data_IF_773004135084
#
_entry.id   IF_773004135084
#
_cell.length_a   1.000
_cell.length_b   1.000
_cell.length_c   1.000
_cell.angle_alpha   90.00
_cell.angle_beta   90.00
_cell.angle_gamma   90.00
#
_symmetry.space_group_name_H-M   'P 1'
#
loop_
_entity.id
_entity.type
_entity.pdbx_description
1 polymer ?
#
# COMPACT_ATOMS: atom_id res chain seq x y z
N UNK A 1 0.22 -38.15 -7.39
CA UNK A 1 -0.40 -37.14 -6.65
C UNK A 1 0.70 -37.06 -5.47
N UNK A 2 1.25 -38.44 -4.94
CA UNK A 2 2.00 -38.30 -3.51
C UNK A 2 4.00 -37.70 -4.36
N UNK A 3 4.06 -37.97 -5.28
CA UNK A 3 5.28 -37.37 -6.12
C UNK A 3 5.57 -36.16 -6.14
N UNK A 4 4.77 -35.20 -6.35
CA UNK A 4 4.24 -33.98 -6.75
C UNK A 4 4.52 -33.27 -5.23
N UNK A 5 3.97 -33.69 -3.87
CA UNK A 5 3.57 -33.24 -2.63
C UNK A 5 5.02 -33.49 -2.39
N UNK A 6 5.74 -34.84 -2.28
CA UNK A 6 7.54 -35.06 -2.17
C UNK A 6 8.02 -33.77 -2.91
N UNK A 7 8.20 -33.11 -4.10
CA UNK A 7 9.06 -32.46 -4.83
C UNK A 7 8.72 -31.15 -4.05
N UNK A 8 7.80 -30.53 -3.57
CA UNK A 8 7.33 -29.48 -3.01
C UNK A 8 7.73 -29.09 -1.77
N UNK A 9 7.62 -30.57 -1.01
CA UNK A 9 8.56 -30.44 0.40
C UNK A 9 10.08 -30.87 0.21
N UNK A 10 10.59 -31.04 -0.99
CA UNK A 10 12.03 -31.46 -0.99
C UNK A 10 12.43 -30.32 -1.18
N UNK A 11 11.77 -28.82 -1.80
CA UNK A 11 12.36 -27.78 -2.57
C UNK A 11 11.87 -27.01 -1.35
N UNK A 12 10.54 -26.82 -0.17
CA UNK A 12 11.34 -26.17 0.65
C UNK A 12 12.42 -26.70 2.02
N UNK A 13 12.45 -27.81 1.79
CA UNK A 13 13.77 -28.48 2.79
C UNK A 13 14.77 -27.85 2.60
N UNK A 14 14.98 -27.57 0.92
CA UNK A 14 16.20 -26.94 0.59
C UNK A 14 16.35 -25.46 1.15
N UNK A 15 15.47 -24.43 1.36
CA UNK A 15 15.56 -23.24 1.57
C UNK A 15 15.73 -23.28 2.96
N UNK A 16 15.38 -24.04 3.99
CA UNK A 16 15.75 -23.68 5.31
C UNK A 16 17.30 -24.26 5.66
N UNK A 17 18.14 -24.67 4.76
CA UNK A 17 19.47 -24.57 5.25
C UNK A 17 19.77 -23.45 4.95
N UNK A 18 20.05 -22.44 4.25
CA UNK A 18 20.63 -20.89 4.32
C UNK A 18 20.86 -20.75 5.69
N UNK A 19 22.25 -20.78 5.90
CA UNK A 19 23.24 -20.23 7.47
C UNK A 19 22.38 -19.16 8.14
N UNK A 20 22.56 -18.68 9.04
CA UNK A 20 22.58 -18.22 9.65
C UNK A 20 23.99 -17.24 9.33
N UNK A 21 23.39 -15.48 9.09
CA UNK A 21 24.79 -14.67 8.80
C UNK A 21 25.78 -15.19 9.68
N UNK A 22 27.03 -15.29 9.54
CA UNK A 22 28.14 -15.83 10.35
C UNK A 22 28.59 -14.31 11.10
N UNK A 23 28.95 -14.03 12.26
CA UNK A 23 29.31 -12.99 12.95
C UNK A 23 30.12 -12.04 11.81
N UNK A 24 29.78 -10.92 11.58
CA UNK A 24 30.79 -10.34 10.76
C UNK A 24 32.48 -10.19 11.89
N UNK A 25 33.27 -10.61 10.89
CA UNK A 25 34.13 -11.05 11.45
C UNK A 25 34.92 -9.57 10.96
N UNK A 26 34.69 -8.60 12.39
CA UNK A 26 35.72 -7.18 12.31
C UNK A 26 36.96 -7.57 11.66
N UNK A 27 37.45 -7.31 10.33
CA UNK A 27 38.88 -6.87 9.95
C UNK A 27 39.24 -6.33 10.86
N UNK A 28 40.78 -7.09 11.26
CA UNK A 28 41.64 -5.88 12.37
C UNK A 28 42.24 -5.03 11.86
N UNK A 29 42.28 -3.71 12.14
CA UNK A 29 42.67 -2.68 11.39
C UNK A 29 44.24 -2.73 10.88
N UNK A 30 44.32 -1.89 10.05
CA UNK A 30 45.78 -2.29 9.17
C UNK A 30 46.56 -1.19 10.50
N UNK A 31 47.40 -2.51 10.63
CA UNK A 31 48.36 -1.52 11.37
C UNK A 31 49.17 -0.36 10.59
N UNK A 32 49.05 1.10 10.93
CA UNK A 32 49.69 2.23 10.14
C UNK A 32 51.19 1.56 10.43
N UNK A 33 51.98 1.41 8.93
CA UNK A 33 52.96 1.85 8.56
C UNK A 33 53.33 3.06 9.17
N UNK A 34 53.96 3.25 9.76
CA UNK A 34 54.87 4.28 10.44
C UNK A 34 55.39 4.94 8.40
N UNK A 35 55.07 5.92 8.18
CA UNK A 35 55.41 7.01 7.19
C UNK A 35 55.96 8.18 7.96
N UNK A 36 57.82 8.43 7.20
CA UNK A 36 57.99 9.12 8.05
C UNK A 36 57.38 10.53 8.30
N UNK A 37 57.92 11.05 9.60
CA UNK A 37 57.30 12.55 10.02
C UNK A 37 57.75 13.45 8.66
N UNK A 38 56.98 13.79 7.84
CA UNK A 38 57.23 14.87 7.09
C UNK A 38 56.97 15.75 8.58
N UNK A 39 58.29 17.12 8.49
CA UNK A 39 58.14 18.15 8.67
C UNK A 39 56.92 19.03 8.46
N UNK A 40 55.95 18.66 8.90
CA UNK A 40 54.66 20.19 8.36
C UNK A 40 54.95 21.31 9.03
N UNK A 41 55.73 21.82 7.64
CA UNK A 41 55.79 23.51 7.89
C UNK A 41 54.41 24.00 9.07
N UNK A 42 55.05 24.69 10.00
CA UNK A 42 53.80 25.04 11.33
C UNK A 42 53.03 26.45 10.29
N UNK A 43 52.23 26.31 9.48
CA UNK A 43 51.85 28.00 8.97
C UNK A 43 50.63 27.55 10.13
N UNK A 44 50.74 28.13 11.00
CA UNK A 44 49.40 28.08 12.51
C UNK A 44 48.82 29.23 12.09
N UNK A 45 48.00 29.06 10.46
CA UNK A 45 47.01 30.64 10.34
C UNK A 45 45.98 29.96 10.02
N UNK A 46 44.59 30.02 11.16
CA UNK A 46 43.61 29.52 11.06
C UNK A 46 42.28 31.14 10.40
N UNK A 47 41.80 30.19 9.50
CA UNK A 47 40.55 31.25 9.09
C UNK A 47 39.24 31.45 10.27
N UNK A 48 39.53 32.97 10.50
CA UNK A 48 38.01 33.36 11.88
C UNK A 48 36.57 33.64 11.16
N UNK A 49 35.60 32.97 11.55
CA UNK A 49 34.42 33.82 10.97
C UNK A 49 33.83 35.04 12.13
N UNK A 50 33.99 36.32 11.66
CA UNK A 50 33.73 36.94 12.07
C UNK A 50 32.09 37.76 12.24
N UNK A 51 31.09 37.80 12.81
CA UNK A 51 30.10 37.83 12.38
C UNK A 51 29.54 39.48 13.57
N UNK A 52 29.37 40.19 12.82
CA UNK A 52 28.72 41.43 13.35
C UNK A 52 27.21 41.62 13.05
N UNK A 53 26.01 42.54 13.71
CA UNK A 53 24.98 42.81 13.05
C UNK A 53 24.96 44.17 12.43
N UNK A 54 24.02 44.78 11.30
CA UNK A 54 24.13 45.47 10.73
C UNK A 54 22.80 46.19 10.59
N UNK A 55 22.23 47.74 10.60
CA UNK A 55 21.19 47.66 10.76
C UNK A 55 20.47 48.08 8.74
N UNK A 56 19.67 47.76 8.53
CA UNK A 56 19.21 47.87 6.96
C UNK A 56 19.07 49.07 6.74
N UNK A 57 19.69 49.66 5.70
CA UNK A 57 19.85 51.11 5.11
C UNK A 57 20.62 51.65 3.89
N UNK A 58 20.18 52.62 3.60
CA UNK A 58 21.02 52.69 1.94
C UNK A 58 22.22 52.22 2.38
N UNK A 59 23.16 51.51 1.08
CA UNK A 59 24.16 50.99 0.55
C UNK A 59 25.34 51.37 1.15
N UNK A 60 25.85 52.88 1.08
CA UNK A 60 26.78 53.53 1.68
C UNK A 60 26.69 53.42 2.89
N UNK A 61 25.29 53.88 3.46
CA UNK A 61 25.48 53.89 5.10
C UNK A 61 25.89 52.39 5.62
N UNK A 62 24.92 51.21 5.06
CA UNK A 62 25.29 50.09 5.37
C UNK A 62 26.93 49.74 5.65
N UNK A 63 27.59 49.91 4.33
CA UNK A 63 28.75 49.64 4.40
C UNK A 63 29.90 50.05 5.31
N UNK A 64 29.47 51.67 5.72
CA UNK A 64 29.98 52.32 6.59
C UNK A 64 29.82 51.82 7.77
N UNK A 65 28.50 51.52 8.17
CA UNK A 65 28.19 51.16 9.48
C UNK A 65 28.52 49.24 9.84
N UNK A 66 28.56 48.67 8.70
CA UNK A 66 29.72 47.32 8.68
C UNK A 66 30.78 47.56 9.00
N UNK A 67 31.74 48.53 8.24
CA UNK A 67 33.09 48.65 8.75
C UNK A 67 33.57 49.43 10.39
N UNK A 68 32.51 50.07 10.53
CA UNK A 68 32.38 50.46 12.21
C UNK A 68 32.39 49.60 12.85
N UNK A 69 31.40 48.69 13.00
CA UNK A 69 31.17 47.57 13.76
C UNK A 69 32.23 46.58 13.63
N UNK A 70 32.42 45.77 12.57
CA UNK A 70 33.68 44.87 12.22
C UNK A 70 35.13 45.57 13.03
N UNK A 71 35.57 46.89 13.09
CA UNK A 71 36.44 47.60 13.29
C UNK A 71 36.37 47.78 14.95
N UNK A 72 35.42 47.61 15.23
CA UNK A 72 35.15 47.64 16.75
C UNK A 72 35.32 46.60 17.49
N UNK A 73 34.71 45.15 17.22
CA UNK A 73 34.82 43.50 17.91
C UNK A 73 36.39 43.42 17.80
N UNK A 74 37.04 44.16 16.48
CA UNK A 74 38.60 43.68 16.91
C UNK A 74 39.79 44.61 17.55
N UNK A 75 38.94 45.86 18.11
CA UNK A 75 39.80 46.63 19.24
C UNK A 75 40.13 45.81 19.96
N UNK A 76 41.65 46.73 20.70
CA UNK A 76 42.06 45.84 21.50
C UNK A 76 41.05 45.48 22.88
N UNK A 77 41.08 46.89 23.17
CA UNK A 77 39.73 47.56 24.72
C UNK A 77 38.58 46.69 24.59
N UNK A 78 37.68 46.17 23.41
CA UNK A 78 36.80 45.60 23.08
C UNK A 78 36.69 44.18 22.88
N UNK A 79 37.30 43.28 23.04
CA UNK A 79 37.92 41.81 22.39
C UNK A 79 37.02 41.41 22.00
N UNK A 80 35.59 41.11 21.94
CA UNK A 80 34.83 39.83 21.58
C UNK A 80 36.42 38.50 21.41
N UNK A 81 36.49 37.61 22.78
CA UNK A 81 37.01 36.75 22.52
C UNK A 81 36.77 35.77 21.57
N UNK A 82 37.91 35.56 20.66
CA UNK A 82 37.68 34.29 19.58
C UNK A 82 37.65 33.40 20.25
N UNK A 83 36.36 32.33 19.85
CA UNK A 83 36.14 30.77 20.93
C UNK A 83 36.91 29.83 19.37
N UNK A 84 37.34 28.91 20.08
CA UNK A 84 37.73 27.38 19.17
C UNK A 84 36.90 26.74 19.49
N UNK A 85 35.47 26.07 18.62
CA UNK A 85 34.53 25.11 18.68
C UNK A 85 34.66 23.73 17.71
N UNK A 86 34.70 22.72 17.84
CA UNK A 86 35.05 21.60 16.99
C UNK A 86 33.50 20.87 17.06
N UNK A 87 33.04 20.35 16.14
CA UNK A 87 32.25 19.77 15.35
C UNK A 87 32.28 19.00 14.25
N UNK A 88 32.10 17.56 14.88
CA UNK A 88 31.94 16.44 13.62
C UNK A 88 32.85 16.44 12.57
N UNK A 89 33.98 17.01 12.80
CA UNK A 89 35.55 17.14 12.14
C UNK A 89 35.54 18.37 11.43
N UNK A 90 34.68 19.18 12.02
CA UNK A 90 35.03 20.96 11.66
C UNK A 90 35.62 21.83 12.54
N UNK A 91 36.51 22.48 12.86
CA UNK A 91 37.08 23.51 13.54
C UNK A 91 36.42 25.25 13.25
N UNK A 92 35.80 25.53 14.27
CA UNK A 92 35.67 26.97 13.72
C UNK A 92 36.40 28.23 14.74
N UNK A 93 36.86 28.92 14.36
CA UNK A 93 37.01 29.67 14.94
C UNK A 93 36.47 31.05 14.68
N UNK A 94 35.66 31.79 15.88
CA UNK A 94 35.00 32.94 15.97
C UNK A 94 34.59 33.23 16.97
N UNK A 95 34.01 34.69 16.75
CA UNK A 95 33.34 35.55 17.91
C UNK A 95 31.46 34.47 18.10
N UNK A 96 31.43 34.89 19.44
CA UNK A 96 30.02 33.96 19.75
C UNK A 96 28.89 33.71 18.67
N UNK A 97 28.69 35.33 18.46
CA UNK A 97 27.86 34.99 16.48
C UNK A 97 28.45 34.20 15.47
N UNK A 98 29.57 34.33 15.56
CA UNK A 98 30.33 33.71 14.38
C UNK A 98 30.19 32.43 14.59
N UNK A 99 29.88 31.56 16.19
CA UNK A 99 30.23 29.68 16.34
C UNK A 99 28.85 29.87 16.00
N UNK A 100 27.68 30.46 16.77
CA UNK A 100 25.95 30.13 16.19
C UNK A 100 26.15 30.45 14.68
N UNK A 101 26.68 30.70 13.96
CA UNK A 101 26.39 30.72 13.00
C UNK A 101 27.13 29.87 11.86
N UNK A 102 28.48 29.30 12.17
CA UNK A 102 28.91 27.93 12.09
C UNK A 102 28.74 26.45 12.42
N UNK A 103 27.94 26.46 13.63
CA UNK A 103 26.71 25.38 14.02
C UNK A 103 26.03 25.18 13.30
N UNK A 104 24.91 26.46 12.90
CA UNK A 104 24.11 26.54 11.88
C UNK A 104 24.29 25.96 10.25
N UNK A 105 25.28 25.82 9.94
CA UNK A 105 26.04 25.66 8.79
C UNK A 105 26.35 24.35 8.97
N UNK A 106 27.00 23.64 10.09
CA UNK A 106 27.02 22.23 9.94
C UNK A 106 26.10 21.54 10.01
N UNK A 107 25.22 22.19 10.77
CA UNK A 107 23.53 21.36 10.68
C UNK A 107 22.87 21.28 9.49
N UNK A 108 22.71 22.88 8.76
CA UNK A 108 22.60 22.56 7.33
C UNK A 108 23.17 21.78 6.52
N UNK A 109 24.68 21.47 6.32
CA UNK A 109 24.94 20.14 5.66
C UNK A 109 24.87 18.98 6.19
N UNK A 110 24.50 18.86 7.58
CA UNK A 110 24.17 17.24 8.02
C UNK A 110 22.91 16.36 7.27
N UNK A 111 22.20 18.19 7.65
CA UNK A 111 20.71 17.57 7.38
C UNK A 111 20.48 17.81 5.33
N UNK A 112 21.17 18.26 4.50
CA UNK A 112 21.27 17.85 3.16
C UNK A 112 21.63 16.56 2.80
N UNK A 113 22.67 16.06 3.69
CA UNK A 113 23.37 14.84 3.83
C UNK A 113 22.42 13.72 3.99
N UNK A 114 21.43 14.05 5.02
CA UNK A 114 20.90 12.77 5.37
C UNK A 114 19.64 13.10 4.39
N UNK A 115 19.04 14.30 3.91
CA UNK A 115 18.01 14.12 3.00
C UNK A 115 18.68 13.60 1.83
N UNK A 116 19.85 13.43 1.18
CA UNK A 116 20.33 12.80 -0.12
C UNK A 116 20.30 11.58 0.42
N UNK A 117 20.27 10.69 1.33
CA UNK A 117 20.40 9.76 1.56
C UNK A 117 19.05 9.03 1.96
N UNK A 118 18.33 9.61 2.66
CA UNK A 118 16.66 9.64 1.96
C UNK A 118 16.21 9.61 1.15
N UNK A 119 16.34 10.33 0.33
CA UNK A 119 15.69 10.38 -1.49
C UNK A 119 16.51 8.86 -1.66
N UNK A 120 17.87 8.51 -1.57
CA UNK A 120 18.28 7.44 -1.95
C UNK A 120 17.41 5.94 -2.09
N UNK A 121 17.46 6.04 -0.26
CA UNK A 121 17.07 4.70 0.27
C UNK A 121 15.46 5.11 -0.55
N UNK A 122 14.54 6.03 -0.74
CA UNK A 122 13.01 6.34 -1.15
C UNK A 122 12.50 5.35 -2.54
N UNK A 123 14.12 6.21 -2.83
CA UNK A 123 13.98 5.48 -4.84
C UNK A 123 14.15 4.08 -4.77
N UNK A 124 15.28 2.81 -3.82
CA UNK A 124 15.62 1.94 -3.58
C UNK A 124 14.06 0.98 -3.18
N UNK A 125 13.40 1.73 -2.19
CA UNK A 125 11.90 0.79 -1.68
C UNK A 125 11.15 1.37 -2.87
N UNK A 126 10.60 2.45 -3.86
CA UNK A 126 10.09 2.41 -4.41
C UNK A 126 10.13 1.37 -6.05
N UNK A 127 11.59 1.04 -6.32
CA UNK A 127 11.59 -0.37 -6.78
C UNK A 127 11.44 -1.56 -6.40
N UNK A 128 11.49 -1.65 -4.90
CA UNK A 128 10.85 -3.25 -4.70
C UNK A 128 9.65 -3.18 -4.36
N UNK A 129 9.02 -2.17 -4.17
CA UNK A 129 7.11 -1.74 -4.21
C UNK A 129 7.18 -2.61 -5.59
N UNK A 130 7.73 -2.07 -6.82
CA UNK A 130 6.85 -2.04 -8.04
C UNK A 130 7.48 -3.60 -7.92
N UNK A 131 8.69 -4.26 -7.92
CA UNK A 131 8.93 -5.65 -8.24
C UNK A 131 7.61 -6.63 -7.74
N UNK A 132 7.36 -5.98 -6.11
CA UNK A 132 6.34 -6.95 -5.43
C UNK A 132 5.41 -6.84 -5.90
N UNK A 133 4.70 -5.90 -6.22
CA UNK A 133 3.54 -5.99 -6.88
C UNK A 133 3.36 -6.52 -8.39
N UNK A 134 4.44 -6.31 -8.94
CA UNK A 134 4.49 -7.63 -10.18
C UNK A 134 4.46 -9.07 -9.62
N UNK A 135 5.30 -9.50 -8.90
CA UNK A 135 5.30 -10.78 -8.10
C UNK A 135 3.81 -11.70 -7.56
N UNK A 136 3.25 -10.41 -7.18
CA UNK A 136 1.87 -10.47 -6.34
C UNK A 136 0.87 -10.61 -7.55
N UNK A 137 0.67 -9.66 -8.61
CA UNK A 137 -0.28 -9.48 -9.74
C UNK A 137 0.29 -11.29 -10.50
N UNK A 138 1.21 -11.33 -10.54
CA UNK A 138 1.71 -12.61 -11.23
C UNK A 138 0.99 -14.15 -10.27
N UNK A 139 1.21 -14.09 -9.31
CA UNK A 139 0.31 -14.88 -8.18
C UNK A 139 -0.60 -15.29 -8.07
N UNK A 140 -1.37 -13.73 -8.53
CA UNK A 140 -2.90 -13.45 -8.33
C UNK A 140 -3.43 -14.10 -9.65
N UNK A 141 -3.19 -14.21 -11.04
CA UNK A 141 -3.38 -14.80 -11.75
C UNK A 141 -3.14 -15.98 -11.90
N UNK A 142 -2.33 -16.64 -11.39
CA UNK A 142 -1.84 -18.22 -11.53
C UNK A 142 -2.73 -18.83 -10.84
N UNK A 143 -3.49 -18.07 -9.41
CA UNK A 143 -4.07 -18.72 -8.35
C UNK A 143 -5.78 -18.48 -9.01
N UNK A 144 -5.92 -17.05 -9.73
CA UNK A 144 -7.28 -17.16 -10.39
C UNK A 144 -7.80 -18.61 -11.33
N UNK A 145 -6.53 -18.91 -12.68
CA UNK A 145 -6.37 -19.86 -13.53
C UNK A 145 -6.28 -21.17 -12.75
N UNK A 146 -5.88 -21.47 -12.00
CA UNK A 146 -5.58 -22.70 -11.19
C UNK A 146 -7.56 -22.98 -10.58
N UNK A 147 -8.26 -21.95 -9.90
CA UNK A 147 -9.68 -22.28 -9.78
C UNK A 147 -10.27 -22.25 -10.30
N UNK A 148 -10.28 -21.59 -11.86
CA UNK A 148 -10.91 -21.84 -12.86
C UNK A 148 -10.74 -23.14 -13.35
N UNK A 149 -9.76 -23.75 -13.34
CA UNK A 149 -9.33 -24.77 -13.65
C UNK A 149 -9.95 -26.01 -13.23
N UNK A 150 -10.23 -25.75 -11.68
CA UNK A 150 -10.94 -26.81 -10.44
C UNK A 150 -11.91 -26.92 -10.70
N UNK A 151 -12.20 -27.91 -11.30
CA UNK A 151 -13.92 -28.80 -11.31
C UNK A 151 -14.56 -28.50 -10.06
N UNK A 152 -14.03 -28.82 -9.10
CA UNK A 152 -14.45 -29.31 -7.84
C UNK A 152 -14.93 -27.90 -6.70
N UNK A 153 -13.85 -26.90 -7.47
CA UNK A 153 -14.01 -25.03 -7.33
C UNK A 153 -15.38 -25.19 -8.01
N UNK A 154 -15.73 -25.11 -9.01
CA UNK A 154 -16.91 -24.72 -9.83
C UNK A 154 -18.64 -25.38 -9.18
N UNK A 155 -17.99 -26.50 -8.74
CA UNK A 155 -19.16 -27.29 -8.11
C UNK A 155 -19.54 -26.31 -6.50
N UNK A 156 -18.43 -26.07 -6.24
CA UNK A 156 -18.87 -25.05 -4.89
C UNK A 156 -19.57 -23.61 -5.02
N UNK A 157 -18.98 -23.27 -6.25
CA UNK A 157 -19.70 -21.89 -6.29
C UNK A 157 -20.60 -22.33 -7.42
N UNK A 158 -21.04 -23.26 -8.08
CA UNK A 158 -22.64 -23.54 -8.54
C UNK A 158 -23.30 -23.63 -7.15
N UNK A 159 -23.00 -23.97 -6.21
CA UNK A 159 -23.64 -24.36 -4.70
C UNK A 159 -24.04 -23.39 -4.34
N UNK A 160 -23.28 -22.01 -4.21
CA UNK A 160 -23.27 -20.61 -4.00
C UNK A 160 -24.47 -20.22 -4.26
N UNK A 161 -24.18 -20.23 -5.64
CA UNK A 161 -25.63 -19.27 -6.28
C UNK A 161 -26.61 -20.43 -6.28
N UNK A 162 -26.96 -21.91 -5.48
CA UNK A 162 -28.22 -22.61 -5.57
C UNK A 162 -28.64 -22.12 -3.99
N UNK A 163 -27.42 -22.16 -3.25
CA UNK A 163 -27.55 -21.77 -2.07
C UNK A 163 -28.88 -20.57 -1.90
N UNK A 164 -28.42 -18.92 -2.43
CA UNK A 164 -28.62 -18.07 -2.54
C UNK A 164 -30.33 -17.90 -2.77
N UNK A 165 -30.06 -18.70 -4.15
CA UNK A 165 -31.83 -18.88 -4.75
C UNK A 165 -32.21 -19.11 -4.54
N UNK A 166 -32.23 -20.71 -3.44
CA UNK A 166 -33.13 -21.33 -2.54
C UNK A 166 -33.44 -20.63 -1.67
N UNK A 167 -32.55 -19.58 -0.56
CA UNK A 167 -32.91 -19.42 0.79
C UNK A 167 -33.37 -17.78 0.71
N UNK A 168 -32.44 -16.85 -0.44
CA UNK A 168 -32.99 -15.56 -0.57
C UNK A 168 -34.50 -15.29 -1.70
N UNK A 169 -34.74 -16.03 -2.45
CA UNK A 169 -35.39 -16.16 -3.52
C UNK A 169 -36.70 -17.07 -3.62
N UNK A 170 -36.33 -17.86 -2.48
CA UNK A 170 -37.40 -19.08 -2.46
C UNK A 170 -37.80 -20.10 -3.64
N UNK A 171 -37.12 -19.80 -4.65
CA UNK A 171 -37.37 -20.73 -5.55
C UNK A 171 -36.50 -22.42 -5.60
N UNK A 172 -37.40 -23.36 -5.72
CA UNK A 172 -36.61 -24.43 -5.14
C UNK A 172 -37.02 -25.50 -6.36
N UNK A 173 -36.05 -25.81 -6.98
CA UNK A 173 -36.10 -26.84 -7.99
C UNK A 173 -35.68 -28.12 -7.46
N UNK A 174 -35.97 -29.54 -7.91
CA UNK A 174 -35.12 -30.91 -7.46
C UNK A 174 -34.17 -30.96 -7.82
N UNK A 175 -33.80 -30.27 -8.81
CA UNK A 175 -32.17 -30.31 -9.55
C UNK A 175 -31.16 -29.98 -8.61
N UNK A 176 -31.98 -28.56 -7.99
CA UNK A 176 -31.22 -27.69 -7.13
C UNK A 176 -30.74 -28.31 -5.74
N UNK A 177 -32.11 -29.15 -5.25
CA UNK A 177 -31.78 -30.16 -4.02
C UNK A 177 -30.95 -30.85 -4.15
N UNK A 178 -30.73 -31.55 -5.12
CA UNK A 178 -29.68 -32.42 -5.61
C UNK A 178 -28.29 -32.42 -5.83
N UNK A 179 -28.01 -30.93 -5.94
CA UNK A 179 -26.58 -30.27 -6.49
C UNK A 179 -26.17 -29.79 -5.01
N UNK A 180 -26.91 -28.65 -4.62
CA UNK A 180 -26.92 -28.97 -3.22
C UNK A 180 -26.34 -29.49 -2.00
N UNK A 181 -27.03 -30.78 -2.12
CA UNK A 181 -27.03 -31.92 -1.35
C UNK A 181 -25.19 -33.23 -1.63
N UNK A 182 -24.79 -32.82 -2.69
CA UNK A 182 -23.85 -33.73 -3.46
C UNK A 182 -22.06 -32.74 -2.78
N UNK A 183 -22.51 -31.45 -2.47
CA UNK A 183 -21.34 -30.37 -1.67
C UNK A 183 -21.42 -30.87 -0.24
N UNK A 184 -20.30 -30.79 -0.15
CA UNK A 184 -20.04 -30.50 1.88
C UNK A 184 -18.92 -29.20 2.59
N UNK A 185 -18.53 -28.54 0.61
CA UNK A 185 -17.70 -27.06 0.94
C UNK A 185 -18.36 -25.92 1.06
N UNK A 186 -18.52 -24.99 1.97
CA UNK A 186 -19.04 -24.06 2.67
C UNK A 186 -18.33 -22.97 1.68
N UNK A 187 -18.58 -22.08 0.83
CA UNK A 187 -17.65 -21.41 0.11
C UNK A 187 -18.77 -19.76 1.09
N UNK A 188 -17.37 -18.84 1.47
CA UNK A 188 -17.72 -17.39 2.05
C UNK A 188 -17.86 -16.62 1.06
N UNK A 189 -18.50 -15.96 0.32
CA UNK A 189 -19.05 -14.82 -0.20
C UNK A 189 -18.94 -15.12 -1.54
N UNK A 190 -19.08 -13.68 -2.63
CA UNK A 190 -19.15 -13.98 -3.94
C UNK A 190 -17.60 -14.03 -4.80
N UNK A 191 -17.89 -14.65 -5.64
CA UNK A 191 -16.21 -14.65 -6.64
C UNK A 191 -17.39 -14.36 -8.60
N UNK A 192 -17.24 -13.14 -8.46
CA UNK A 192 -18.03 -12.71 -9.65
C UNK A 192 -17.54 -13.46 -11.17
N UNK A 193 -15.99 -13.44 -11.19
CA UNK A 193 -15.42 -13.94 -12.11
C UNK A 193 -15.55 -15.24 -12.42
N UNK A 194 -15.41 -16.38 -11.37
CA UNK A 194 -15.39 -17.41 -11.17
C UNK A 194 -17.50 -17.95 -11.44
N UNK A 195 -18.04 -16.93 -11.22
CA UNK A 195 -19.72 -17.59 -11.23
C UNK A 195 -19.96 -17.24 -12.47
N UNK A 196 -19.39 -16.29 -12.87
CA UNK A 196 -19.98 -15.59 -14.73
C UNK A 196 -19.46 -17.11 -15.21
N UNK A 197 -18.04 -17.57 -15.15
CA UNK A 197 -17.55 -18.81 -15.88
C UNK A 197 -18.72 -19.63 -16.20
N UNK A 198 -19.23 -19.94 -15.08
CA UNK A 198 -20.72 -21.22 -14.96
C UNK A 198 -21.88 -20.65 -15.99
N UNK A 199 -22.07 -19.63 -16.53
CA UNK A 199 -22.59 -19.17 -17.49
C UNK A 199 -22.05 -19.44 -19.28
N UNK A 200 -21.02 -19.60 -18.97
CA UNK A 200 -20.13 -19.69 -20.28
C UNK A 200 -19.53 -21.42 -20.56
N UNK A 201 -20.25 -22.05 -20.21
CA UNK A 201 -20.35 -23.16 -20.48
C UNK A 201 -21.24 -23.74 -21.61
N UNK A 202 -20.68 -24.22 -22.86
CA UNK A 202 -21.25 -24.44 -23.88
C UNK A 202 -22.77 -25.09 -23.98
N UNK A 203 -22.35 -26.46 -22.92
CA UNK A 203 -23.21 -27.39 -23.00
C UNK A 203 -22.97 -27.86 -21.41
N UNK A 204 -24.25 -27.42 -20.64
CA UNK A 204 -24.40 -27.67 -19.10
C UNK A 204 -24.17 -26.67 -18.23
N UNK A 205 -23.88 -25.28 -18.94
CA UNK A 205 -23.82 -24.69 -18.23
C UNK A 205 -25.35 -24.01 -17.51
N UNK A 206 -24.88 -22.50 -16.83
CA UNK A 206 -26.38 -21.69 -16.33
C UNK A 206 -26.98 -21.54 -17.18
N UNK A 207 -28.16 -21.41 -16.69
CA UNK A 207 -29.11 -20.53 -17.90
C UNK A 207 -29.97 -19.36 -17.01
N UNK A 208 -29.89 -19.45 -15.66
CA UNK A 208 -30.60 -18.33 -15.20
C UNK A 208 -30.05 -17.73 -14.26
N UNK A 209 -29.50 -16.28 -15.66
CA UNK A 209 -29.17 -15.11 -15.81
C UNK A 209 -29.33 -14.19 -14.71
N UNK A 210 -30.99 -13.96 -14.86
CA UNK A 210 -31.33 -12.77 -14.02
C UNK A 210 -30.98 -13.17 -12.29
N UNK A 211 -30.70 -14.34 -12.31
CA UNK A 211 -30.18 -14.69 -10.83
C UNK A 211 -28.68 -14.25 -10.30
N UNK A 212 -28.22 -14.34 -11.59
CA UNK A 212 -26.46 -13.82 -11.28
C UNK A 212 -26.39 -12.45 -11.48
N UNK A 213 -27.41 -11.48 -12.14
CA UNK A 213 -27.60 -10.22 -12.48
C UNK A 213 -27.86 -9.31 -11.00
N UNK A 214 -29.20 -10.45 -10.23
CA UNK A 214 -29.47 -9.87 -8.84
C UNK A 214 -28.70 -10.23 -7.86
N UNK A 215 -27.85 -11.15 -7.84
CA UNK A 215 -26.49 -10.86 -6.70
C UNK A 215 -25.23 -10.34 -6.84
N UNK A 216 -24.91 -9.85 -8.48
CA UNK A 216 -23.74 -9.36 -8.64
C UNK A 216 -23.65 -7.80 -9.18
N UNK A 217 -25.30 -7.12 -9.83
CA UNK A 217 -25.47 -6.31 -10.68
C UNK A 217 -25.37 -6.07 -12.37
N UNK A 218 -24.61 -7.12 -12.45
CA UNK A 218 -24.11 -7.30 -14.48
C UNK A 218 -24.11 -8.35 -14.26
N UNK A 219 -24.31 -8.40 -16.11
CA UNK A 219 -24.38 -10.05 -16.39
C UNK A 219 -22.99 -10.28 -16.30
N UNK A 220 -23.24 -11.89 -16.68
CA UNK A 220 -22.33 -12.78 -16.69
C UNK A 220 -21.03 -12.84 -17.65
N UNK A 221 -21.41 -11.78 -19.24
CA UNK A 221 -20.22 -11.88 -20.14
C UNK A 221 -19.74 -10.44 -19.98
N UNK A 222 -20.36 -9.59 -19.24
CA UNK A 222 -20.14 -8.24 -19.13
C UNK A 222 -19.02 -8.64 -17.60
N UNK A 223 -19.38 -9.13 -16.84
CA UNK A 223 -18.62 -9.60 -15.65
C UNK A 223 -16.92 -10.35 -16.24
N UNK A 224 -16.95 -10.95 -16.91
CA UNK A 224 -16.10 -11.60 -17.91
C UNK A 224 -14.84 -10.59 -18.18
N UNK A 225 -15.33 -9.55 -18.73
CA UNK A 225 -14.52 -8.72 -19.54
C UNK A 225 -13.76 -7.52 -18.82
N UNK A 226 -14.50 -7.89 -17.51
CA UNK A 226 -14.03 -6.68 -16.32
C UNK A 226 -12.21 -6.90 -16.35
N UNK A 227 -11.73 -5.49 -16.18
CA UNK A 227 -10.70 -5.65 -15.73
C UNK A 227 -9.72 -5.16 -14.40
N UNK A 228 -10.80 -4.20 -13.80
CA UNK A 228 -10.51 -3.71 -12.66
C UNK A 228 -10.46 -4.87 -11.45
N UNK A 229 -9.77 -5.20 -10.67
CA UNK A 229 -10.14 -6.06 -9.31
C UNK A 229 -11.08 -5.16 -8.57
N UNK A 230 -10.79 -3.90 -8.14
CA UNK A 230 -11.37 -3.28 -7.41
C UNK A 230 -13.08 -2.95 -7.70
N UNK A 231 -13.55 -3.26 -9.07
CA UNK A 231 -14.75 -3.84 -9.39
C UNK A 231 -15.19 -4.78 -9.18
N UNK A 232 -14.62 -5.78 -9.39
CA UNK A 232 -14.98 -7.44 -9.12
C UNK A 232 -14.94 -7.45 -7.58
N UNK A 233 -14.51 -6.83 -6.59
CA UNK A 233 -14.00 -6.78 -5.18
C UNK A 233 -15.51 -6.11 -4.67
N UNK A 234 -15.46 -4.75 -5.34
CA UNK A 234 -17.18 -4.59 -4.97
C UNK A 234 -18.85 -5.45 -5.51
N UNK A 235 -18.59 -6.22 -6.46
CA UNK A 235 -19.72 -7.07 -7.12
C UNK A 235 -19.36 -7.80 -5.80
N UNK A 236 -17.71 -8.98 -5.50
CA UNK A 236 -18.20 -9.84 -4.35
C UNK A 236 -18.64 -9.51 -3.20
N UNK A 237 -18.55 -8.13 -2.69
CA UNK A 237 -18.74 -7.91 -1.41
C UNK A 237 -20.16 -7.72 -1.27
N UNK A 238 -21.12 -7.03 -2.55
CA UNK A 238 -22.39 -6.87 -2.76
C UNK A 238 -22.93 -8.91 -2.23
N UNK A 239 -22.48 -9.79 -3.46
CA UNK A 239 -23.15 -10.76 -3.73
C UNK A 239 -22.74 -11.48 -1.95
N UNK A 240 -21.61 -11.41 -1.12
CA UNK A 240 -21.18 -11.78 0.01
C UNK A 240 -22.92 -11.03 1.09
N UNK A 241 -22.82 -9.79 1.16
CA UNK A 241 -23.54 -9.46 2.06
C UNK A 241 -25.33 -10.25 1.80
N UNK A 242 -25.64 -9.81 0.67
CA UNK A 242 -26.98 -10.56 -0.40
C UNK A 242 -27.21 -11.89 0.06
N UNK A 243 -26.05 -12.47 -0.17
CA UNK A 243 -26.04 -14.26 -0.05
C UNK A 243 -25.75 -14.87 1.72
N UNK A 244 -25.61 -14.01 2.32
CA UNK A 244 -25.26 -14.10 3.69
C UNK A 244 -26.41 -14.43 4.50
N UNK A 245 -26.48 -15.61 5.73
CA UNK A 245 -27.88 -15.71 6.55
C UNK A 245 -27.26 -15.23 7.77
N UNK A 246 -26.19 -14.61 8.43
CA UNK A 246 -25.41 -14.12 9.48
C UNK A 246 -25.23 -12.51 9.58
N UNK A 247 -25.35 -11.98 8.52
CA UNK A 247 -25.43 -10.52 8.33
C UNK A 247 -26.39 -9.62 6.97
N UNK A 248 -26.36 -8.74 7.12
CA UNK A 248 -27.62 -8.55 6.16
C UNK A 248 -27.09 -7.02 6.07
N UNK A 249 -27.47 -6.27 4.54
CA UNK A 249 -26.98 -4.31 4.17
C UNK A 249 -28.32 -4.04 4.23
N UNK A 250 -27.95 -2.78 4.60
CA UNK A 250 -29.14 -1.81 5.04
C UNK A 250 -29.13 -1.57 3.96
N UNK A 251 -30.87 -0.43 3.86
CA UNK A 251 -31.18 0.47 2.58
C UNK A 251 -30.32 0.50 1.73
N UNK A 252 -29.42 1.94 2.75
CA UNK A 252 -28.15 2.84 2.07
C UNK A 252 -26.77 2.19 1.68
N UNK A 253 -26.93 0.75 1.86
CA UNK A 253 -26.00 -0.15 1.22
C UNK A 253 -26.32 -0.46 -0.11
N UNK A 254 -27.29 -0.85 -0.29
CA UNK A 254 -27.76 -1.39 -1.74
C UNK A 254 -28.20 -0.13 -2.61
N UNK A 255 -28.75 1.25 -1.53
CA UNK A 255 -28.79 2.45 -2.58
C UNK A 255 -27.08 2.50 -3.21
N UNK A 256 -26.31 2.63 -2.22
CA UNK A 256 -24.93 2.83 -2.62
C UNK A 256 -24.60 1.97 -3.87
N UNK A 257 -24.72 0.87 -3.96
CA UNK A 257 -24.09 -0.44 -4.77
C UNK A 257 -25.09 0.04 -6.13
N UNK A 258 -25.86 -0.10 -5.79
CA UNK A 258 -27.14 0.08 -7.12
C UNK A 258 -26.41 1.49 -7.72
N UNK A 259 -26.40 2.63 -7.36
CA UNK A 259 -25.84 3.42 -7.87
C UNK A 259 -24.52 3.79 -8.71
N UNK A 260 -23.71 2.76 -8.13
CA UNK A 260 -22.21 3.05 -8.70
C UNK A 260 -22.74 1.70 -9.63
N UNK A 261 -23.31 0.45 -9.90
CA UNK A 261 -23.57 -0.26 -11.04
C UNK A 261 -24.47 0.56 -12.47
N UNK A 262 -24.99 1.40 -11.59
CA UNK A 262 -25.92 2.22 -12.45
C UNK A 262 -25.51 3.49 -13.57
N UNK A 263 -24.23 3.59 -12.62
CA UNK A 263 -23.42 4.79 -13.49
C UNK A 263 -22.18 4.42 -14.00
N UNK A 264 -21.61 3.10 -13.51
CA UNK A 264 -20.74 2.38 -14.30
C UNK A 264 -21.23 1.90 -15.65
N UNK A 265 -22.24 1.42 -16.07
CA UNK A 265 -23.27 0.96 -17.34
C UNK A 265 -23.39 1.82 -17.91
N UNK A 266 -24.01 3.44 -17.34
CA UNK A 266 -24.53 4.44 -18.22
C UNK A 266 -22.50 5.55 -18.55
N UNK A 267 -21.43 4.84 -18.27
CA UNK A 267 -20.79 5.85 -19.03
C UNK A 267 -19.81 4.36 -19.79
N UNK A 268 -19.94 5.08 -20.73
CA UNK A 268 -18.95 4.99 -21.62
C UNK A 268 -19.28 3.93 -23.08
N UNK A 269 -19.09 2.78 -23.92
CA UNK A 269 -19.55 1.79 -24.54
C UNK A 269 -19.66 1.21 -23.70
N UNK A 270 -20.76 1.91 -22.51
CA UNK A 270 -21.34 0.45 -21.80
C UNK A 270 -20.66 0.24 -20.51
N UNK A 271 -19.76 0.47 -20.21
CA UNK A 271 -18.55 0.21 -18.83
C UNK A 271 -17.86 1.33 -18.82
N UNK A 272 -17.69 2.27 -18.15
CA UNK A 272 -16.18 2.95 -17.80
C UNK A 272 -15.22 2.26 -17.15
N UNK A 273 -14.72 1.36 -17.91
CA UNK A 273 -13.41 0.77 -17.29
C UNK A 273 -12.23 1.75 -17.10
N UNK A 274 -12.01 2.89 -17.71
CA UNK A 274 -11.49 3.98 -17.20
C UNK A 274 -11.54 4.68 -15.89
N UNK A 275 -12.79 4.50 -15.14
CA UNK A 275 -13.18 5.43 -13.87
C UNK A 275 -11.99 5.67 -12.99
N UNK A 276 -11.04 4.85 -12.18
CA UNK A 276 -10.41 4.80 -11.38
C UNK A 276 -9.11 5.55 -11.93
N UNK A 277 -9.08 6.58 -13.15
CA UNK A 277 -8.08 6.49 -13.96
C UNK A 277 -8.46 8.34 -13.51
N UNK A 278 -9.98 8.43 -13.61
CA UNK A 278 -10.40 10.21 -14.57
C UNK A 278 -10.75 10.52 -12.80
N UNK A 279 -10.43 11.10 -12.31
CA UNK A 279 -10.57 11.86 -11.15
C UNK A 279 -11.78 12.34 -11.36
N UNK A 280 -12.86 12.85 -10.33
CA UNK A 280 -14.17 13.40 -9.93
C UNK A 280 -14.99 13.07 -11.82
N UNK A 281 -14.87 12.15 -12.11
CA UNK A 281 -16.31 11.73 -12.58
C UNK A 281 -17.24 10.64 -11.36
N UNK A 282 -18.17 10.76 -12.47
CA UNK A 282 -19.42 10.00 -11.53
C UNK A 282 -19.37 8.95 -10.81
N UNK A 283 -18.90 8.25 -12.10
CA UNK A 283 -18.56 6.96 -11.43
C UNK A 283 -17.46 6.82 -10.77
N UNK A 284 -16.27 7.49 -10.63
CA UNK A 284 -14.99 7.40 -9.54
C UNK A 284 -15.80 8.13 -8.48
N UNK A 285 -16.61 9.10 -8.29
CA UNK A 285 -17.27 9.45 -7.00
C UNK A 285 -18.24 8.43 -6.58
N UNK A 286 -19.28 7.57 -6.76
CA UNK A 286 -19.69 7.02 -6.42
C UNK A 286 -19.26 5.38 -6.13
N UNK A 287 -18.11 4.92 -6.60
CA UNK A 287 -17.13 3.95 -6.45
C UNK A 287 -16.47 4.60 -4.73
N UNK A 288 -16.06 5.53 -4.67
CA UNK A 288 -15.34 6.09 -3.66
C UNK A 288 -16.57 5.72 -2.55
N UNK A 289 -17.08 6.40 -2.20
CA UNK A 289 -18.60 7.24 -1.53
C UNK A 289 -19.11 5.39 -1.28
N UNK A 290 -19.10 4.59 -2.19
CA UNK A 290 -19.69 2.68 -1.65
C UNK A 290 -18.24 2.66 -0.63
N UNK A 291 -17.23 2.58 -0.98
CA UNK A 291 -16.18 2.43 -0.81
C UNK A 291 -15.66 2.63 0.80
N UNK A 292 -15.99 4.33 1.37
CA UNK A 292 -16.15 4.41 2.31
C UNK A 292 -17.42 4.66 3.00
N UNK A 293 -18.11 4.23 2.78
CA UNK A 293 -19.31 3.88 3.42
C UNK A 293 -19.99 2.87 4.28
N UNK A 294 -19.77 1.80 2.95
CA UNK A 294 -20.27 0.44 3.12
C UNK A 294 -20.09 -0.04 4.55
N UNK A 295 -19.17 0.07 4.89
CA UNK A 295 -18.34 -0.81 6.69
C UNK A 295 -19.74 -0.32 7.71
N UNK A 296 -20.63 0.68 7.43
CA UNK A 296 -21.32 1.03 8.61
C UNK A 296 -22.83 0.56 8.71
N UNK A 297 -22.99 0.20 6.69
CA UNK A 297 -24.22 -0.22 6.28
C UNK A 297 -24.26 -2.01 6.34
N UNK A 298 -23.45 -2.72 6.60
CA UNK A 298 -23.49 -3.92 7.19
C UNK A 298 -23.88 -4.62 8.71
N UNK A 299 -24.78 -5.46 8.92
CA UNK A 299 -25.39 -5.31 10.07
C UNK A 299 -25.43 -6.86 10.54
N UNK A 300 -25.42 -7.41 11.32
CA UNK A 300 -25.10 -8.86 12.13
C UNK A 300 -26.75 -8.93 11.82
N UNK A 301 -27.46 -10.25 11.47
CA UNK A 301 -28.63 -10.66 11.37
C UNK A 301 -28.90 -11.44 12.73
N UNK A 302 -29.72 -10.74 13.84
CA UNK A 302 -30.14 -11.31 15.11
C UNK A 302 -30.45 -12.91 14.69
N UNK A 303 -29.94 -13.85 15.89
CA UNK A 303 -30.02 -15.17 15.32
C UNK A 303 -31.87 -14.87 16.46
N UNK A 304 -32.25 -16.45 15.73
CA UNK A 304 -33.97 -16.55 16.85
C UNK A 304 -33.43 -17.06 18.06
N UNK A 305 -33.54 -16.58 19.27
CA UNK A 305 -33.63 -17.19 20.62
C UNK A 305 -33.83 -18.47 20.58
N UNK A 306 -33.59 -19.40 20.33
CA UNK A 306 -33.76 -20.84 20.61
C UNK A 306 -34.64 -20.98 22.00
N UNK A 307 -35.73 -21.25 21.94
CA UNK A 307 -36.11 -21.47 23.68
C UNK A 307 -35.04 -22.44 23.99
N UNK A 308 -34.34 -22.85 25.34
CA UNK A 308 -33.63 -23.76 25.86
C UNK A 308 -34.49 -24.93 26.12
N UNK A 309 -34.12 -25.87 25.74
CA UNK A 309 -34.83 -27.74 25.10
C UNK A 309 -35.00 -27.77 26.65
N UNK A 310 -36.57 -28.22 27.08
CA UNK A 310 -36.87 -28.94 28.17
C UNK A 310 -35.92 -29.74 28.63
N UNK A 311 -34.90 -29.33 29.94
CA UNK A 311 -34.30 -30.98 30.39
C UNK A 311 -35.02 -31.83 30.30
#
# INVERSE_FOLDING_TARGET
>A
MSEIIAEVHAAARKKRGQKEPAPIKRNPRPQAQDAPAEEIENDEQCDAILVTKCVIRGEENMKAEAKASLSHVLLPEQREEFYVEGHESKLFVANQLGLTYGRSLNHLEDTERKLKEARVLIAQYEVEINRLCGEVSLLEDRSRELNLSLESYKVARNRFILVYKRDKLGVRSEADRLAIRAGNATVHGGDAITDASLYTVPVGGREDVGIFEQLYGLNPWSVQRLKYPETVAVLNEHAKVLASDTIEGTEKFYHLFNNFIQLFKETGDGYDEAYLQQENTPVFNAYWRWKREKGDEVKPIPRPIVPAAPA
#
